data_IF_925333758164
#
_entry.id   IF_925333758164
#
_cell.length_a   1.000
_cell.length_b   1.000
_cell.length_c   1.000
_cell.angle_alpha   90.00
_cell.angle_beta   90.00
_cell.angle_gamma   90.00
#
_symmetry.space_group_name_H-M   'P 1'
#
loop_
_entity.id
_entity.type
_entity.pdbx_description
1 polymer ?
#
# COMPACT_ATOMS: atom_id res chain seq x y z
N UNK A 1 -69.89 84.29 16.02
CA UNK A 1 -68.80 84.32 15.40
C UNK A 1 -67.72 83.80 15.43
N UNK A 2 -66.55 84.07 16.76
CA UNK A 2 -65.83 83.60 17.85
C UNK A 2 -65.31 82.40 17.62
N UNK A 3 -66.77 81.79 18.14
CA UNK A 3 -66.51 79.89 18.90
C UNK A 3 -66.28 79.32 17.18
N UNK A 4 -67.24 79.56 16.40
CA UNK A 4 -67.28 79.15 15.03
C UNK A 4 -65.67 79.09 14.23
N UNK A 5 -65.24 79.93 14.75
CA UNK A 5 -63.80 80.22 13.97
C UNK A 5 -63.17 79.39 15.02
N UNK A 6 -62.74 78.96 15.97
CA UNK A 6 -62.26 78.64 17.12
C UNK A 6 -62.31 77.23 16.78
N UNK A 7 -63.44 76.59 15.93
CA UNK A 7 -64.21 75.43 16.20
C UNK A 7 -63.54 74.62 14.48
N UNK A 8 -63.45 75.55 13.22
CA UNK A 8 -62.80 75.35 12.42
C UNK A 8 -61.14 75.35 12.78
N UNK A 9 -60.21 76.34 13.15
CA UNK A 9 -59.32 76.28 13.79
C UNK A 9 -58.80 74.71 14.31
N UNK A 10 -59.58 74.45 15.57
CA UNK A 10 -59.51 72.83 15.62
C UNK A 10 -59.62 72.07 15.16
N UNK A 11 -60.66 71.57 13.85
CA UNK A 11 -60.86 70.73 12.84
C UNK A 11 -59.87 70.76 12.01
N UNK A 12 -59.56 72.00 11.81
CA UNK A 12 -57.87 72.16 10.64
C UNK A 12 -56.82 71.79 11.01
N UNK A 13 -56.90 71.76 12.69
CA UNK A 13 -55.50 71.15 13.27
C UNK A 13 -55.47 69.59 13.47
N UNK A 14 -56.75 69.23 13.80
CA UNK A 14 -56.83 67.78 13.81
C UNK A 14 -56.80 67.17 12.50
N UNK A 15 -57.14 67.87 11.07
CA UNK A 15 -57.12 67.27 9.96
C UNK A 15 -55.78 67.33 9.45
N UNK A 16 -55.24 67.79 9.80
CA UNK A 16 -53.24 67.88 9.44
C UNK A 16 -53.23 67.15 10.80
N UNK A 17 -52.92 66.74 11.35
CA UNK A 17 -52.29 65.71 12.37
C UNK A 17 -52.55 64.20 11.79
N UNK A 18 -53.53 63.89 11.43
CA UNK A 18 -54.16 62.65 10.68
C UNK A 18 -53.51 62.79 9.33
N UNK A 19 -53.92 63.43 8.81
CA UNK A 19 -52.66 63.30 7.66
C UNK A 19 -50.92 63.21 7.05
N UNK A 20 -50.67 63.82 8.59
CA UNK A 20 -49.13 63.81 9.06
C UNK A 20 -49.26 62.13 9.51
N UNK A 21 -49.80 61.57 10.27
CA UNK A 21 -50.13 60.23 10.74
C UNK A 21 -50.32 59.55 9.89
N UNK A 22 -51.09 59.79 8.72
CA UNK A 22 -51.18 58.53 7.81
C UNK A 22 -49.99 58.55 6.58
N UNK A 23 -49.26 59.95 6.74
CA UNK A 23 -48.19 59.86 5.67
C UNK A 23 -47.33 59.18 6.44
N UNK A 24 -46.88 59.23 8.24
CA UNK A 24 -45.49 58.75 8.57
C UNK A 24 -46.12 56.97 8.39
N UNK A 25 -47.69 56.29 8.83
CA UNK A 25 -47.67 55.16 8.65
C UNK A 25 -47.43 54.67 7.31
N UNK A 26 -47.70 55.18 6.22
CA UNK A 26 -47.37 54.86 4.79
C UNK A 26 -46.39 55.07 4.51
N UNK A 27 -45.34 55.92 5.13
CA UNK A 27 -43.59 55.30 4.78
C UNK A 27 -42.90 54.39 5.86
N UNK A 28 -43.40 53.92 7.08
CA UNK A 28 -43.82 53.07 7.90
C UNK A 28 -43.70 51.65 6.89
N UNK A 29 -44.88 51.28 6.14
CA UNK A 29 -45.59 50.66 5.39
C UNK A 29 -44.85 50.40 4.36
N UNK A 30 -44.45 51.07 3.64
CA UNK A 30 -43.58 50.94 2.55
C UNK A 30 -42.40 50.37 2.40
N UNK A 31 -41.59 50.84 3.97
CA UNK A 31 -40.08 50.19 4.40
C UNK A 31 -40.29 48.81 4.58
N UNK A 32 -41.45 48.50 5.56
CA UNK A 32 -41.88 47.21 5.94
C UNK A 32 -41.66 46.33 4.40
N UNK A 33 -42.56 46.89 3.31
CA UNK A 33 -42.87 45.98 2.27
C UNK A 33 -41.57 46.17 1.37
N UNK A 34 -40.60 46.39 1.46
CA UNK A 34 -39.07 46.84 0.77
C UNK A 34 -38.15 45.61 1.60
N UNK A 35 -38.56 45.84 2.84
CA UNK A 35 -37.65 44.73 3.80
C UNK A 35 -37.94 43.05 3.59
N UNK A 36 -39.45 43.25 3.33
CA UNK A 36 -40.03 41.36 3.54
C UNK A 36 -39.30 41.12 1.88
N UNK A 37 -39.81 41.70 1.05
CA UNK A 37 -39.48 41.72 -0.40
C UNK A 37 -37.83 41.25 -1.13
N UNK A 38 -36.36 42.08 -0.21
CA UNK A 38 -35.67 41.73 0.37
C UNK A 38 -35.29 40.33 0.64
N UNK A 39 -36.08 40.15 1.76
CA UNK A 39 -35.70 38.84 2.99
C UNK A 39 -36.18 37.38 1.70
N UNK A 40 -37.32 37.97 1.24
CA UNK A 40 -37.85 36.59 0.34
C UNK A 40 -36.71 36.13 -0.88
N UNK A 41 -36.23 37.47 -1.54
CA UNK A 41 -35.33 37.31 -2.45
C UNK A 41 -34.01 35.83 -1.67
N UNK A 42 -33.41 36.97 -0.66
CA UNK A 42 -32.13 36.46 0.10
C UNK A 42 -32.83 34.86 0.30
N UNK A 43 -34.01 34.36 0.98
CA UNK A 43 -34.41 33.11 1.39
C UNK A 43 -34.57 32.41 0.05
N UNK A 44 -34.85 32.76 -0.84
CA UNK A 44 -35.12 31.72 -2.44
C UNK A 44 -33.45 31.84 -2.82
N UNK A 45 -32.63 32.36 -2.47
CA UNK A 45 -31.15 32.17 -2.99
C UNK A 45 -30.80 31.28 -1.96
N UNK A 46 -30.83 31.38 -0.62
CA UNK A 46 -30.49 30.38 0.38
C UNK A 46 -31.21 28.80 -0.09
N UNK A 47 -32.06 29.06 -0.52
CA UNK A 47 -33.21 27.75 -1.04
C UNK A 47 -32.47 26.90 -1.71
N UNK A 48 -31.72 27.77 -3.07
CA UNK A 48 -31.04 27.29 -4.10
C UNK A 48 -29.63 26.91 -3.93
N UNK A 49 -28.84 27.65 -3.09
CA UNK A 49 -27.83 27.64 -2.64
C UNK A 49 -27.54 25.59 -2.32
N UNK A 50 -28.83 25.58 -0.72
CA UNK A 50 -29.07 24.80 0.09
C UNK A 50 -28.89 23.25 -0.80
N UNK A 51 -29.87 23.37 -2.08
CA UNK A 51 -30.14 21.87 -2.90
C UNK A 51 -29.13 22.34 -3.76
N UNK A 52 -28.15 23.05 -3.99
CA UNK A 52 -26.80 22.68 -4.96
C UNK A 52 -25.83 22.05 -4.01
N UNK A 53 -25.29 22.54 -2.52
CA UNK A 53 -24.85 22.03 -1.98
C UNK A 53 -24.94 20.30 -1.73
N UNK A 54 -26.24 19.91 -1.23
CA UNK A 54 -26.83 18.62 -1.36
C UNK A 54 -25.95 17.82 -2.54
N UNK A 55 -26.83 18.34 -3.76
CA UNK A 55 -26.58 17.63 -4.97
C UNK A 55 -24.49 17.73 -4.93
N UNK A 56 -24.10 18.56 -4.23
CA UNK A 56 -22.51 18.39 -4.56
C UNK A 56 -22.15 17.06 -3.56
N UNK A 57 -22.69 17.57 -2.28
CA UNK A 57 -22.38 16.54 -1.17
C UNK A 57 -22.88 14.87 -1.71
N UNK A 58 -23.96 15.07 -2.12
CA UNK A 58 -24.11 13.44 -3.03
C UNK A 58 -23.44 12.86 -3.96
N UNK A 59 -22.72 13.95 -4.55
CA UNK A 59 -21.38 13.32 -5.87
C UNK A 59 -20.23 12.84 -5.18
N UNK A 60 -20.17 14.09 -4.24
CA UNK A 60 -19.01 13.70 -3.29
C UNK A 60 -19.10 12.20 -2.28
N UNK A 61 -20.04 12.30 -1.92
CA UNK A 61 -20.26 10.91 -1.11
C UNK A 61 -19.98 9.89 -2.03
N UNK A 62 -20.44 9.66 -3.25
CA UNK A 62 -20.42 8.53 -4.17
C UNK A 62 -19.08 8.62 -4.70
N UNK A 63 -18.13 9.35 -5.12
CA UNK A 63 -16.74 9.57 -5.32
C UNK A 63 -15.71 8.76 -4.29
N UNK A 64 -15.85 9.39 -3.04
CA UNK A 64 -15.46 8.69 -1.46
C UNK A 64 -15.75 7.24 -2.01
N UNK A 65 -16.82 6.69 -2.14
CA UNK A 65 -16.78 5.38 -2.07
C UNK A 65 -16.73 4.28 -3.45
N UNK A 66 -16.38 4.69 -4.70
CA UNK A 66 -15.59 4.58 -5.77
C UNK A 66 -14.22 4.56 -5.10
N UNK A 67 -13.51 5.28 -4.48
CA UNK A 67 -12.07 5.70 -4.21
C UNK A 67 -12.08 4.28 -2.85
N UNK A 68 -12.73 4.32 -2.10
CA UNK A 68 -12.50 3.59 -0.48
C UNK A 68 -12.59 2.03 -1.51
N UNK A 69 -13.50 1.85 -2.25
CA UNK A 69 -13.38 0.22 -2.95
C UNK A 69 -12.14 -0.21 -3.86
N UNK A 70 -11.57 1.43 -4.45
CA UNK A 70 -10.34 0.90 -5.21
C UNK A 70 -9.02 1.13 -3.98
N UNK A 71 -9.07 1.12 -2.88
CA UNK A 71 -7.80 1.47 -2.34
C UNK A 71 -8.39 -0.01 -1.34
N UNK A 72 -8.81 -0.42 -0.99
CA UNK A 72 -9.61 -1.88 -0.59
C UNK A 72 -8.82 -3.00 -1.74
N UNK A 73 -8.85 -3.08 -2.60
CA UNK A 73 -8.95 -3.65 -3.79
C UNK A 73 -7.14 -3.87 -3.71
N UNK A 74 -6.60 -2.26 -4.03
CA UNK A 74 -5.21 -2.19 -3.93
C UNK A 74 -4.73 -3.10 -2.85
N UNK A 75 -5.32 -2.88 -1.40
CA UNK A 75 -4.50 -3.60 -0.41
C UNK A 75 -4.73 -4.88 -0.44
N UNK A 76 -5.37 -5.61 -0.87
CA UNK A 76 -5.70 -6.99 -1.03
C UNK A 76 -4.67 -7.82 -2.04
N UNK A 77 -4.47 -7.01 -2.91
CA UNK A 77 -3.27 -7.34 -4.25
C UNK A 77 -1.86 -7.05 -3.32
N UNK A 78 -1.58 -6.16 -1.95
CA UNK A 78 -0.55 -5.93 -1.65
C UNK A 78 -0.33 -7.03 -0.47
N UNK A 79 -0.86 -7.19 0.11
CA UNK A 79 -1.31 -8.89 0.95
C UNK A 79 -1.13 -10.09 0.34
N UNK A 80 -1.47 -10.15 -0.80
CA UNK A 80 -0.84 -11.12 -1.64
C UNK A 80 0.40 -11.11 -1.99
N UNK A 81 1.02 -10.04 -2.87
CA UNK A 81 2.51 -9.84 -3.14
C UNK A 81 3.32 -10.18 -1.54
N UNK A 82 2.47 -9.62 -0.91
CA UNK A 82 3.79 -9.47 0.87
C UNK A 82 3.62 -10.85 0.84
N UNK A 83 3.00 -12.02 0.89
CA UNK A 83 2.40 -13.63 0.96
C UNK A 83 3.43 -14.03 -0.29
N UNK A 84 3.27 -13.99 -1.29
CA UNK A 84 4.18 -14.59 -2.25
C UNK A 84 5.85 -14.12 -2.22
N UNK A 85 6.46 -12.88 -1.66
CA UNK A 85 7.39 -12.48 -1.37
C UNK A 85 7.85 -13.54 0.01
N UNK A 86 6.90 -13.55 1.10
CA UNK A 86 7.80 -14.34 1.94
C UNK A 86 7.81 -16.06 1.63
N UNK A 87 6.82 -16.16 0.90
CA UNK A 87 7.25 -17.42 0.15
C UNK A 87 8.37 -17.81 -0.84
N UNK A 88 8.80 -16.69 -1.46
CA UNK A 88 10.09 -16.53 -2.36
C UNK A 88 11.43 -16.70 -1.47
N UNK A 89 10.84 -15.90 -0.42
CA UNK A 89 12.46 -15.80 0.87
C UNK A 89 12.81 -17.69 1.40
N UNK A 90 11.46 -17.75 1.95
CA UNK A 90 11.78 -19.63 2.25
C UNK A 90 12.07 -20.40 1.15
N UNK A 91 11.71 -20.17 0.10
CA UNK A 91 12.36 -21.16 -0.99
C UNK A 91 13.77 -21.28 -1.32
N UNK A 92 14.10 -19.20 -1.21
CA UNK A 92 15.49 -19.15 -1.15
C UNK A 92 16.20 -19.82 -0.79
N UNK A 93 16.06 -19.68 0.55
CA UNK A 93 16.81 -20.30 2.23
C UNK A 93 16.74 -21.62 1.81
N UNK A 94 15.84 -22.54 1.47
CA UNK A 94 16.13 -23.68 1.05
C UNK A 94 17.06 -24.13 0.45
N UNK A 95 16.75 -23.21 -0.85
CA UNK A 95 17.83 -23.45 -2.11
C UNK A 95 19.14 -23.37 -1.79
N UNK A 96 19.75 -22.36 -0.60
CA UNK A 96 21.09 -22.06 -0.51
C UNK A 96 21.25 -23.18 0.69
N UNK A 97 20.45 -23.69 1.70
CA UNK A 97 20.39 -24.73 2.47
C UNK A 97 21.60 -26.11 1.69
N UNK A 98 20.25 -26.33 0.53
CA UNK A 98 20.70 -27.66 -0.22
C UNK A 98 22.08 -26.86 -0.95
N UNK A 99 22.15 -26.03 -1.30
CA UNK A 99 23.88 -25.64 -2.18
C UNK A 99 25.12 -25.86 -1.25
N UNK A 100 24.58 -25.71 -0.46
CA UNK A 100 25.88 -25.93 0.99
C UNK A 100 25.88 -27.27 1.87
N UNK A 101 24.80 -28.27 1.39
CA UNK A 101 25.06 -29.13 1.70
C UNK A 101 25.41 -30.12 0.93
N UNK A 102 25.14 -29.38 -0.71
CA UNK A 102 25.72 -30.65 -1.42
C UNK A 102 27.58 -30.34 -1.86
N UNK A 103 27.85 -29.04 -1.63
CA UNK A 103 28.86 -28.50 -1.55
C UNK A 103 29.95 -29.31 -0.43
N UNK A 104 29.77 -29.82 0.73
CA UNK A 104 29.84 -30.55 1.40
C UNK A 104 30.02 -31.63 1.32
N UNK A 105 29.12 -32.36 0.85
CA UNK A 105 29.31 -33.90 0.44
C UNK A 105 30.30 -33.35 -1.06
N UNK A 106 30.28 -32.84 -2.02
CA UNK A 106 31.38 -33.00 -2.85
C UNK A 106 32.77 -32.95 -2.18
N UNK A 107 32.91 -31.96 -1.53
CA UNK A 107 34.80 -31.57 -0.89
C UNK A 107 34.65 -33.03 -0.13
N UNK A 108 33.68 -33.71 0.40
CA UNK A 108 34.38 -34.98 1.27
C UNK A 108 34.13 -36.05 0.09
N UNK A 109 33.91 -35.81 -1.34
CA UNK A 109 34.16 -37.10 -2.34
C UNK A 109 35.43 -36.64 -2.36
N UNK A 110 35.63 -35.29 -3.14
CA UNK A 110 37.32 -34.95 -3.33
C UNK A 110 38.14 -35.51 -2.72
N UNK A 111 37.77 -34.72 -1.19
CA UNK A 111 39.32 -35.95 -0.92
C UNK A 111 39.08 -37.24 -0.14
N UNK A 112 38.03 -37.96 -0.67
CA UNK A 112 38.57 -39.24 -0.65
C UNK A 112 39.02 -39.83 -1.44
N UNK A 113 38.54 -39.43 -2.82
CA UNK A 113 39.51 -39.76 -4.27
C UNK A 113 40.83 -39.05 -4.14
N UNK A 114 41.31 -37.62 -3.48
CA UNK A 114 42.59 -37.77 -3.16
C UNK A 114 43.53 -38.53 -2.33
N UNK A 115 42.76 -39.16 -1.35
CA UNK A 115 43.45 -40.23 -0.59
C UNK A 115 43.08 -41.68 -0.78
N UNK A 116 42.85 -41.87 -1.75
CA UNK A 116 42.55 -43.20 -2.59
C UNK A 116 43.46 -43.04 -3.70
N UNK A 117 43.92 -41.89 -4.25
CA UNK A 117 44.79 -41.64 -5.86
C UNK A 117 45.97 -41.83 -4.81
N UNK A 118 46.45 -40.71 -4.07
CA UNK A 118 47.78 -40.78 -3.32
C UNK A 118 48.24 -42.87 -2.35
N UNK A 119 47.02 -43.18 -1.64
CA UNK A 119 47.68 -44.18 -1.72
C UNK A 119 47.55 -45.70 -2.50
N UNK A 120 47.36 -45.09 -4.01
CA UNK A 120 47.66 -46.32 -4.88
C UNK A 120 48.80 -45.63 -5.50
N UNK A 121 49.73 -44.42 -5.62
CA UNK A 121 50.65 -44.03 -6.11
C UNK A 121 51.78 -44.28 -4.79
N UNK A 122 51.21 -44.50 -3.57
CA UNK A 122 52.33 -45.09 -2.56
C UNK A 122 52.40 -46.85 -2.69
N UNK A 123 51.49 -47.31 -3.14
CA UNK A 123 51.73 -48.74 -2.94
C UNK A 123 52.57 -48.96 -4.38
N UNK A 124 52.15 -48.13 -5.49
CA UNK A 124 53.26 -48.75 -6.70
C UNK A 124 54.64 -48.00 -6.30
N UNK A 125 54.54 -47.11 -5.73
CA UNK A 125 55.85 -46.65 -5.54
C UNK A 125 57.15 -47.82 -4.15
N UNK A 126 56.03 -48.40 -3.42
CA UNK A 126 56.77 -49.81 -2.52
C UNK A 126 57.06 -50.72 -3.74
N UNK A 127 56.20 -50.89 -4.53
CA UNK A 127 56.23 -52.12 -5.53
C UNK A 127 57.74 -52.14 -6.36
N UNK A 128 57.70 -50.90 -6.80
CA UNK A 128 59.21 -50.12 -7.65
C UNK A 128 59.93 -50.45 -6.61
N UNK A 129 59.86 -49.80 -5.28
CA UNK A 129 61.40 -50.58 -4.88
C UNK A 129 61.85 -51.78 -3.92
N UNK A 130 60.38 -52.39 -4.36
CA UNK A 130 60.79 -54.20 -4.05
C UNK A 130 61.70 -54.29 -4.78
N UNK A 131 60.95 -54.11 -6.19
CA UNK A 131 61.55 -54.87 -7.56
C UNK A 131 63.03 -54.20 -8.09
N UNK A 132 63.10 -52.78 -7.56
CA UNK A 132 64.39 -52.39 -7.59
C UNK A 132 65.68 -53.07 -6.62
N UNK A 133 65.25 -53.73 -5.12
CA UNK A 133 66.18 -54.00 -4.23
C UNK A 133 66.13 -55.76 -4.81
N UNK A 134 65.09 -56.65 -5.29
CA UNK A 134 65.09 -57.67 -6.05
C UNK A 134 66.20 -57.71 -7.20
N UNK A 135 66.25 -56.72 -7.86
CA UNK A 135 67.01 -56.23 -9.28
C UNK A 135 68.44 -56.77 -8.82
N UNK A 136 68.76 -56.02 -7.72
CA UNK A 136 70.55 -56.47 -7.22
C UNK A 136 70.92 -57.67 -6.32
N UNK A 137 69.40 -58.32 -6.20
CA UNK A 137 69.78 -59.91 -5.95
C UNK A 137 70.10 -60.72 -7.44
N UNK A 138 69.40 -60.53 -8.02
CA UNK A 138 69.56 -61.28 -9.39
C UNK A 138 70.33 -61.21 -10.11
N UNK A 139 71.44 -60.97 -9.97
CA UNK A 139 73.07 -61.13 -10.53
C UNK A 139 73.80 -62.50 -10.66
N UNK A 140 72.64 -63.12 -10.20
CA UNK A 140 73.12 -64.68 -10.54
C UNK A 140 72.13 -65.62 -10.44
N UNK A 141 72.24 -66.60 -11.70
CA UNK A 141 71.77 -67.45 -12.03
C UNK A 141 70.80 -67.24 -13.27
N UNK A 142 71.12 -67.60 -14.39
CA UNK A 142 70.29 -67.99 -15.58
C UNK A 142 69.64 -69.15 -15.64
N UNK A 143 68.52 -69.08 -16.61
CA UNK A 143 68.22 -70.07 -17.80
C UNK A 143 66.85 -71.21 -17.30
N UNK A 144 65.92 -70.95 -18.11
CA UNK A 144 64.98 -72.22 -19.03
C UNK A 144 63.84 -72.14 -18.12
N UNK A 145 62.90 -72.54 -19.16
CA UNK A 145 62.24 -72.60 -20.36
C UNK A 145 60.59 -73.14 -19.99
N UNK A 146 60.27 -72.57 -21.12
CA UNK A 146 58.53 -72.75 -21.83
C UNK A 146 57.61 -73.85 -21.44
N UNK A 147 56.47 -73.00 -21.88
CA UNK A 147 55.12 -74.48 -22.47
C UNK A 147 54.27 -74.00 -20.90
N UNK A 148 53.25 -74.37 -20.94
CA UNK A 148 51.99 -74.52 -22.49
C UNK A 148 50.59 -73.80 -21.87
N UNK A 149 49.68 -73.37 -23.09
CA UNK A 149 48.38 -72.94 -22.97
C UNK A 149 47.67 -73.42 -22.29
N UNK A 150 46.79 -72.48 -21.54
CA UNK A 150 44.90 -73.12 -21.78
C UNK A 150 44.20 -71.88 -21.38
N UNK A 151 43.56 -71.36 -22.72
CA UNK A 151 42.52 -70.71 -22.72
C UNK A 151 41.49 -70.64 -21.68
N UNK A 152 41.50 -69.69 -20.55
CA UNK A 152 39.93 -69.43 -19.75
C UNK A 152 39.51 -67.84 -20.33
N UNK A 153 38.25 -68.78 -20.92
CA UNK A 153 36.93 -68.05 -21.32
C UNK A 153 36.64 -66.82 -20.14
N UNK A 154 36.59 -65.29 -20.10
CA UNK A 154 36.20 -64.48 -18.77
C UNK A 154 34.77 -64.92 -19.76
N UNK A 155 33.65 -65.58 -18.78
CA UNK A 155 32.29 -65.72 -19.10
C UNK A 155 31.98 -63.68 -18.35
N UNK A 156 30.57 -63.89 -18.84
CA UNK A 156 29.69 -62.64 -18.32
C UNK A 156 29.99 -61.12 -18.94
N UNK A 157 29.65 -60.90 -20.15
CA UNK A 157 29.02 -59.90 -20.47
C UNK A 157 28.07 -59.73 -20.99
N UNK A 158 26.87 -59.83 -19.74
CA UNK A 158 25.24 -59.79 -19.74
C UNK A 158 25.31 -59.25 -18.85
N UNK A 159 25.36 -57.84 -18.26
CA UNK A 159 24.78 -57.21 -17.35
C UNK A 159 24.82 -55.50 -17.24
N UNK A 160 25.36 -55.12 -17.84
CA UNK A 160 25.69 -53.81 -17.87
C UNK A 160 24.86 -52.55 -18.95
N UNK A 161 23.92 -53.06 -19.72
CA UNK A 161 23.21 -52.43 -20.72
C UNK A 161 22.39 -52.37 -20.22
N UNK A 162 21.62 -52.76 -19.35
CA UNK A 162 20.18 -52.55 -18.48
C UNK A 162 20.16 -51.15 -17.73
N UNK A 163 21.30 -51.13 -16.93
CA UNK A 163 21.61 -50.18 -15.93
C UNK A 163 21.90 -48.96 -16.98
N UNK A 164 22.63 -48.66 -17.28
CA UNK A 164 23.12 -47.45 -18.21
C UNK A 164 22.15 -46.94 -19.20
N UNK A 165 21.04 -47.89 -19.84
CA UNK A 165 20.18 -47.81 -20.49
C UNK A 165 18.71 -47.06 -19.58
N UNK A 166 18.81 -47.39 -18.75
CA UNK A 166 17.96 -47.14 -17.19
C UNK A 166 18.22 -45.59 -16.58
N UNK A 167 19.38 -45.00 -16.37
CA UNK A 167 19.90 -44.06 -15.93
C UNK A 167 19.70 -42.79 -16.94
N UNK A 168 20.18 -43.34 -18.33
CA UNK A 168 20.15 -42.47 -19.30
C UNK A 168 18.25 -42.08 -20.06
N UNK A 169 17.16 -43.73 -19.34
CA UNK A 169 16.28 -43.19 -19.74
C UNK A 169 15.46 -42.08 -18.39
N UNK A 170 16.04 -42.40 -16.96
CA UNK A 170 15.81 -41.50 -16.15
C UNK A 170 16.46 -39.84 -16.20
N UNK A 171 18.19 -39.57 -16.77
CA UNK A 171 18.04 -38.10 -17.55
C UNK A 171 17.10 -37.79 -18.09
N UNK A 172 16.54 -38.63 -19.37
CA UNK A 172 16.06 -37.90 -20.60
C UNK A 172 14.42 -37.43 -20.03
N UNK A 173 13.98 -37.94 -19.12
CA UNK A 173 12.89 -37.91 -18.06
C UNK A 173 12.71 -36.53 -17.16
N UNK A 174 14.02 -36.63 -16.55
CA UNK A 174 14.61 -35.44 -15.64
C UNK A 174 14.14 -34.21 -16.88
N UNK A 175 15.42 -33.99 -17.72
CA UNK A 175 15.41 -33.12 -18.99
C UNK A 175 14.10 -32.52 -19.05
N UNK A 176 13.29 -33.77 -19.40
CA UNK A 176 12.08 -33.91 -19.86
C UNK A 176 11.33 -33.08 -19.15
N UNK A 177 10.71 -32.78 -17.81
CA UNK A 177 10.35 -32.03 -16.67
C UNK A 177 10.84 -30.59 -16.27
N UNK A 178 12.53 -30.73 -16.85
CA UNK A 178 13.18 -29.42 -16.80
C UNK A 178 12.75 -28.44 -17.76
N UNK A 179 12.57 -28.75 -19.12
CA UNK A 179 11.82 -28.56 -20.44
C UNK A 179 10.38 -28.16 -20.01
N UNK A 180 9.10 -28.55 -19.55
CA UNK A 180 8.08 -28.38 -19.29
C UNK A 180 7.75 -27.24 -18.30
N UNK A 181 8.46 -27.30 -17.60
CA UNK A 181 8.59 -26.23 -16.03
C UNK A 181 9.34 -24.69 -16.90
N UNK A 182 10.36 -24.88 -18.03
CA UNK A 182 11.06 -23.57 -18.60
C UNK A 182 9.65 -23.49 -19.91
N UNK A 183 9.06 -24.34 -20.16
CA UNK A 183 8.17 -23.98 -21.21
C UNK A 183 6.62 -23.53 -20.50
N UNK A 184 6.83 -23.47 -19.28
CA UNK A 184 5.29 -23.09 -18.30
C UNK A 184 6.08 -21.75 -17.73
N UNK A 185 6.76 -22.02 -17.08
CA UNK A 185 7.78 -20.43 -16.38
C UNK A 185 7.62 -19.31 -17.70
N UNK A 186 8.01 -19.68 -19.31
CA UNK A 186 8.51 -18.43 -20.07
C UNK A 186 6.43 -18.50 -20.77
N UNK A 187 5.52 -18.81 -19.92
CA UNK A 187 4.29 -18.53 -20.74
C UNK A 187 3.39 -17.07 -19.29
N UNK A 188 3.91 -17.70 -18.35
CA UNK A 188 4.15 -16.74 -17.07
C UNK A 188 4.60 -15.30 -17.08
N UNK A 189 5.54 -15.60 -17.71
CA UNK A 189 6.60 -14.57 -18.04
C UNK A 189 6.06 -13.89 -18.95
N UNK A 190 5.67 -14.06 -20.33
CA UNK A 190 5.29 -13.49 -21.18
C UNK A 190 3.45 -12.79 -21.21
N UNK A 191 2.54 -13.51 -19.81
CA UNK A 191 2.00 -13.15 -19.31
C UNK A 191 2.27 -11.59 -18.23
N UNK A 192 3.33 -11.99 -17.77
CA UNK A 192 3.08 -10.55 -16.82
C UNK A 192 3.78 -9.14 -17.77
N UNK A 193 4.65 -9.76 -19.12
CA UNK A 193 5.56 -8.76 -19.56
C UNK A 193 4.36 -7.79 -20.22
N UNK A 194 3.02 -8.89 -21.08
CA UNK A 194 1.76 -8.65 -21.19
C UNK A 194 1.15 -7.22 -20.04
N UNK A 195 0.91 -7.45 -18.99
CA UNK A 195 0.72 -6.86 -18.14
C UNK A 195 1.32 -6.02 -17.74
N UNK A 196 2.45 -5.96 -17.28
CA UNK A 196 3.82 -4.47 -17.52
C UNK A 196 3.60 -3.60 -18.79
N UNK A 197 3.25 -3.82 -20.04
CA UNK A 197 3.11 -2.83 -20.99
C UNK A 197 1.85 -2.30 -20.79
N UNK A 198 0.19 -3.16 -20.63
CA UNK A 198 -0.45 -2.67 -20.06
C UNK A 198 -0.49 -1.17 -19.21
N UNK A 199 0.66 -1.58 -18.00
CA UNK A 199 0.62 -0.66 -17.15
C UNK A 199 1.12 0.24 -17.63
N UNK A 200 2.37 0.64 -18.46
CA UNK A 200 3.06 1.59 -18.80
C UNK A 200 2.34 2.18 -19.90
N UNK A 201 1.71 1.64 -20.56
CA UNK A 201 0.55 2.33 -21.37
C UNK A 201 -0.20 3.54 -20.94
N UNK A 202 -1.30 3.00 -19.69
CA UNK A 202 -2.09 3.62 -19.06
C UNK A 202 -1.21 4.79 -18.08
N UNK A 203 -0.36 4.52 -17.59
CA UNK A 203 0.26 5.60 -17.19
C UNK A 203 1.10 6.92 -18.09
N UNK A 204 1.08 6.31 -19.26
CA UNK A 204 1.99 7.04 -20.39
C UNK A 204 0.66 8.35 -20.62
N UNK A 205 -0.69 7.49 -20.59
CA UNK A 205 -1.81 7.89 -21.09
C UNK A 205 -2.09 8.92 -19.34
N UNK A 206 -1.92 8.95 -18.36
CA UNK A 206 -1.84 9.99 -17.05
C UNK A 206 -1.11 10.66 -17.29
N UNK A 207 0.22 10.25 -18.02
CA UNK A 207 1.33 11.14 -17.92
C UNK A 207 0.89 12.56 -18.64
N UNK A 208 0.30 12.43 -19.76
CA UNK A 208 -0.33 13.70 -21.03
C UNK A 208 -1.58 13.92 -19.89
N UNK A 209 -2.03 13.62 -19.44
CA UNK A 209 -3.44 14.11 -18.34
C UNK A 209 -3.08 15.51 -17.94
N UNK A 210 -1.57 15.15 -16.96
CA UNK A 210 -0.69 16.58 -16.35
C UNK A 210 -0.74 17.95 -17.54
N UNK A 211 -0.55 19.23 -16.98
CA UNK A 211 -0.32 20.53 -17.45
C UNK A 211 1.08 20.55 -18.13
N UNK A 212 1.13 20.58 -19.57
CA UNK A 212 2.48 20.54 -20.11
C UNK A 212 3.84 21.08 -19.42
N UNK A 213 3.27 22.31 -18.90
CA UNK A 213 4.82 22.68 -17.46
C UNK A 213 5.01 22.02 -16.44
N UNK A 214 3.98 21.13 -16.19
CA UNK A 214 4.65 19.97 -14.91
C UNK A 214 5.36 18.78 -15.83
N UNK A 215 4.86 18.32 -17.04
CA UNK A 215 5.70 17.17 -17.66
C UNK A 215 6.62 17.82 -18.05
N UNK A 216 7.09 19.10 -18.55
CA UNK A 216 8.57 19.28 -18.68
C UNK A 216 9.44 20.15 -17.74
N UNK A 217 8.97 20.00 -16.70
CA UNK A 217 9.80 19.68 -15.61
C UNK A 217 10.68 18.51 -15.14
N UNK A 218 11.72 19.19 -15.17
CA UNK A 218 12.91 18.30 -13.89
C UNK A 218 11.96 17.10 -13.48
N UNK A 219 12.66 16.16 -13.47
CA UNK A 219 12.24 14.96 -12.35
C UNK A 219 12.32 15.13 -10.90
N UNK A 220 13.67 15.73 -10.58
CA UNK A 220 14.49 15.99 -9.10
C UNK A 220 13.57 16.86 -8.81
N UNK A 221 13.31 18.38 -9.23
CA UNK A 221 13.01 19.46 -8.67
C UNK A 221 10.94 18.62 -8.34
N UNK A 222 10.42 17.97 -9.36
CA UNK A 222 8.89 17.07 -9.18
C UNK A 222 9.59 17.06 -7.88
N UNK A 223 10.33 16.14 -7.56
CA UNK A 223 10.50 14.97 -6.28
C UNK A 223 10.93 15.93 -4.78
N UNK A 224 11.44 16.94 -5.12
CA UNK A 224 11.84 17.95 -4.21
C UNK A 224 10.19 18.64 -3.68
N UNK A 225 9.94 19.49 -4.64
CA UNK A 225 8.48 19.80 -4.33
C UNK A 225 7.81 18.50 -3.63
N UNK A 226 7.38 17.23 -4.04
CA UNK A 226 6.65 16.59 -3.48
C UNK A 226 6.88 16.05 -2.20
N UNK A 227 8.18 15.98 -1.61
CA UNK A 227 8.72 15.76 -0.38
C UNK A 227 8.60 17.21 0.66
N UNK A 228 8.55 18.48 0.01
CA UNK A 228 8.95 19.86 0.87
C UNK A 228 6.77 19.73 1.03
N UNK A 229 6.09 19.46 0.47
CA UNK A 229 4.59 19.32 0.67
C UNK A 229 4.29 18.54 1.38
N UNK A 230 4.80 17.11 1.55
CA UNK A 230 4.66 16.08 2.17
C UNK A 230 4.93 16.66 3.71
N UNK A 231 6.33 17.32 4.08
CA UNK A 231 6.39 18.10 5.55
C UNK A 231 5.96 18.67 5.85
N UNK A 232 5.36 20.19 4.97
CA UNK A 232 4.19 20.84 5.31
C UNK A 232 2.95 20.15 5.47
N UNK A 233 3.02 19.08 5.19
CA UNK A 233 1.39 18.17 5.43
C UNK A 233 1.70 17.79 7.17
N UNK A 234 3.00 17.01 7.26
CA UNK A 234 2.45 16.94 8.82
C UNK A 234 2.79 17.66 9.54
N UNK A 235 3.73 18.88 9.33
CA UNK A 235 3.21 19.82 9.96
C UNK A 235 1.70 20.52 10.45
N UNK A 236 0.93 20.48 9.46
CA UNK A 236 -0.49 20.88 9.55
C UNK A 236 -0.96 20.12 10.19
N UNK A 237 -0.38 18.78 10.11
CA UNK A 237 -1.63 17.63 10.79
C UNK A 237 -1.60 17.87 12.25
N UNK A 238 -0.17 18.17 12.40
CA UNK A 238 0.67 18.32 14.39
C UNK A 238 -0.25 19.96 14.89
N UNK A 239 -0.20 20.94 13.69
CA UNK A 239 -1.00 21.91 14.11
C UNK A 239 -2.48 21.93 14.27
N UNK A 240 -3.30 20.86 13.53
CA UNK A 240 -4.34 20.77 13.64
C UNK A 240 -4.77 19.89 14.81
N UNK A 241 -4.27 18.75 15.50
CA UNK A 241 -3.90 18.45 16.53
C UNK A 241 -3.55 18.95 17.90
N UNK A 242 -3.18 20.29 17.42
CA UNK A 242 -2.92 21.18 19.11
C UNK A 242 -4.13 21.61 19.49
N UNK A 243 -4.49 22.12 18.14
CA UNK A 243 -5.61 23.16 18.13
C UNK A 243 -6.82 22.16 18.84
N UNK A 244 -7.10 20.97 18.42
CA UNK A 244 -8.17 20.08 19.44
C UNK A 244 -7.97 19.63 20.46
N UNK A 245 -6.41 19.76 20.64
CA UNK A 245 -6.51 19.40 22.38
C UNK A 245 -6.48 20.92 23.05
N UNK A 246 -6.55 21.90 22.46
CA UNK A 246 -6.97 23.26 22.99
C UNK A 246 -8.45 22.86 23.02
N UNK A 247 -9.46 22.61 22.07
CA UNK A 247 -10.57 22.89 22.09
C UNK A 247 -11.07 21.89 22.95
N UNK A 248 -10.40 20.56 23.65
CA UNK A 248 -10.92 19.75 24.54
C UNK A 248 -10.89 20.51 25.60
N UNK A 249 -9.37 21.38 26.15
CA UNK A 249 -9.02 21.93 27.09
C UNK A 249 -10.61 23.19 27.93
N UNK A 250 -10.88 23.91 26.09
CA UNK A 250 -12.16 24.71 26.47
C UNK A 250 -13.11 23.90 26.84
N UNK A 251 -13.33 22.66 26.64
CA UNK A 251 -14.98 22.09 26.88
C UNK A 251 -14.74 21.70 28.36
N UNK A 252 -13.38 21.53 28.59
CA UNK A 252 -13.59 20.82 30.27
C UNK A 252 -13.72 22.02 31.50
N UNK A 253 -13.76 23.23 30.71
CA UNK A 253 -14.51 24.32 31.86
C UNK A 253 -16.14 24.83 31.68
N UNK A 254 -15.93 24.33 33.22
CA UNK A 254 -17.30 24.34 33.54
C UNK A 254 -17.50 25.21 34.77
N UNK A 255 -18.64 26.10 34.88
CA UNK A 255 -18.90 26.93 36.17
C UNK A 255 -20.33 26.78 36.55
N UNK A 256 -20.21 26.93 37.86
CA UNK A 256 -21.62 26.85 38.44
C UNK A 256 -21.64 28.46 39.24
N UNK A 257 -23.39 29.05 38.60
CA UNK A 257 -24.03 30.02 39.23
C UNK A 257 -24.86 29.72 40.02
N UNK A 258 -24.44 30.95 41.52
CA UNK A 258 -25.59 30.65 42.21
C UNK A 258 -26.67 31.52 42.07
N UNK A 259 -27.92 31.44 41.57
CA UNK A 259 -28.79 32.49 41.85
C UNK A 259 -29.45 33.27 43.29
N UNK A 260 -29.62 34.25 43.20
CA UNK A 260 -30.26 34.92 44.67
C UNK A 260 -31.64 34.33 44.76
N UNK A 261 -32.43 33.22 43.83
CA UNK A 261 -33.38 32.47 44.23
C UNK A 261 -33.01 31.53 44.65
N UNK A 262 -31.94 30.66 45.24
CA UNK A 262 -31.44 29.60 45.87
C UNK A 262 -31.32 28.64 44.58
N UNK A 263 -31.60 28.59 43.42
CA UNK A 263 -31.12 27.90 42.40
C UNK A 263 -29.85 27.82 41.95
N UNK A 264 -29.44 26.89 41.42
CA UNK A 264 -27.74 26.43 40.82
C UNK A 264 -27.86 26.54 39.24
N UNK A 265 -27.00 27.08 38.80
CA UNK A 265 -27.04 26.70 37.37
C UNK A 265 -25.16 26.29 36.47
N UNK A 266 -25.37 25.62 36.01
CA UNK A 266 -23.95 25.20 35.58
C UNK A 266 -23.89 25.16 34.04
N UNK A 267 -23.25 26.29 34.04
CA UNK A 267 -22.74 26.81 32.40
C UNK A 267 -21.60 25.66 31.83
N UNK A 268 -21.92 24.75 30.57
CA UNK A 268 -20.93 24.08 30.22
C UNK A 268 -21.18 24.66 28.64
N UNK A 269 -19.63 24.66 27.73
CA UNK A 269 -19.39 24.46 26.29
C UNK A 269 -20.02 23.78 25.80
N UNK A 270 -21.08 23.40 25.36
CA UNK A 270 -22.12 22.98 24.70
C UNK A 270 -21.40 23.25 22.80
N UNK A 271 -20.49 22.16 22.35
CA UNK A 271 -19.91 22.54 20.85
C UNK A 271 -21.04 22.22 19.61
N UNK A 272 -21.68 23.07 18.80
CA UNK A 272 -22.47 22.55 17.83
C UNK A 272 -21.76 21.38 17.05
N UNK A 273 -22.68 20.76 16.60
CA UNK A 273 -22.35 18.54 16.14
C UNK A 273 -21.07 18.86 15.33
N UNK A 274 -21.26 19.63 14.76
CA UNK A 274 -20.28 19.89 12.93
C UNK A 274 -18.67 19.78 13.10
N UNK A 275 -18.58 20.48 14.31
CA UNK A 275 -17.51 20.46 15.30
C UNK A 275 -16.45 19.50 16.06
N UNK A 276 -17.65 18.47 16.41
CA UNK A 276 -17.27 16.76 16.72
C UNK A 276 -17.10 16.11 15.56
N UNK A 277 -17.36 16.06 14.70
CA UNK A 277 -17.10 15.28 13.41
C UNK A 277 -15.74 15.76 12.72
N UNK A 278 -15.20 16.50 12.81
CA UNK A 278 -13.84 17.09 12.62
C UNK A 278 -12.99 16.30 13.51
N UNK A 279 -13.46 16.17 15.09
CA UNK A 279 -12.75 16.18 16.15
C UNK A 279 -12.53 14.25 15.95
N UNK A 280 -13.54 13.55 15.46
CA UNK A 280 -13.69 12.25 15.31
C UNK A 280 -13.22 11.58 13.84
N UNK A 281 -13.31 12.92 12.86
CA UNK A 281 -12.23 12.01 12.16
C UNK A 281 -10.82 12.33 12.02
N UNK A 282 -10.19 13.17 12.82
CA UNK A 282 -8.97 13.51 13.26
C UNK A 282 -8.13 12.33 13.93
N UNK A 283 -8.97 11.98 15.06
CA UNK A 283 -8.48 11.03 16.17
C UNK A 283 -8.30 9.17 15.22
N UNK A 284 -8.90 9.47 14.44
CA UNK A 284 -8.83 8.25 13.32
C UNK A 284 -8.02 8.07 12.67
N UNK A 285 -7.29 8.96 12.20
CA UNK A 285 -6.08 9.06 11.15
C UNK A 285 -5.09 8.31 12.12
N UNK A 286 -4.92 7.79 13.19
CA UNK A 286 -4.04 7.43 13.67
C UNK A 286 -4.13 5.55 14.04
N UNK A 287 -4.82 5.14 13.10
CA UNK A 287 -4.61 3.49 13.07
C UNK A 287 -5.12 3.26 12.01
N UNK A 288 -4.63 3.09 11.23
CA UNK A 288 -4.90 2.03 9.83
C UNK A 288 -5.38 0.77 9.62
N UNK A 289 -5.75 0.49 11.49
CA UNK A 289 -5.09 -1.48 11.27
C UNK A 289 -6.25 -2.23 12.41
N UNK A 290 -7.12 -1.01 12.98
CA UNK A 290 -7.67 -1.27 13.71
C UNK A 290 -9.43 -1.73 13.19
N UNK A 291 -9.35 -3.15 13.12
CA UNK A 291 -10.65 -3.44 12.78
C UNK A 291 -11.71 -3.24 13.70
N UNK A 292 -12.70 -2.87 13.99
CA UNK A 292 -13.72 -3.37 14.89
C UNK A 292 -15.21 -2.60 14.32
N UNK A 293 -16.44 -3.42 14.05
CA UNK A 293 -17.20 -3.34 13.22
C UNK A 293 -17.93 -2.31 14.14
N UNK A 294 -18.47 -1.43 13.55
CA UNK A 294 -19.08 -0.56 14.05
C UNK A 294 -20.58 -0.99 13.73
N UNK A 295 -21.48 -1.14 15.39
CA UNK A 295 -22.91 -1.91 15.08
C UNK A 295 -24.00 -0.91 14.18
N UNK A 296 -24.89 -1.55 13.49
CA UNK A 296 -26.01 -0.47 13.34
C UNK A 296 -26.72 0.13 14.70
N UNK A 297 -26.81 1.45 14.88
CA UNK A 297 -28.20 2.00 14.85
C UNK A 297 -28.82 2.98 14.01
#
# INVERSE_FOLDING_TARGET
MEEYLQCMKTLRSQMNDVEDQAAKISAEEQMLLTTVQTLEGDLSSVKRQTLQIKEETDKMVKEKGEICSLILQKQRKFSTLEANLSSLYQTLDLIQQERGNLSVKLSEKRTYYSTAFENIINQLKEQQRWMDDHKYSSLIGENSQESDTTYKKPDELEVFQDDVAKSLSENFEAASRKLRLLKQMKSELELENKKSTQSIEIMKKKINDFKPELREMDVKFLENELQAISADKVELAEYVQSLQLQIVKLKDISHTINCSCGEEYKIELDLVPELQILSQKSLNLHNPFTNEPLARF
#
